data_IF_153115887543
#
_entry.id   IF_153115887543
#
_cell.length_a   1.000
_cell.length_b   1.000
_cell.length_c   1.000
_cell.angle_alpha   90.00
_cell.angle_beta   90.00
_cell.angle_gamma   90.00
#
_symmetry.space_group_name_H-M   'P 1'
#
loop_
_entity.id
_entity.type
_entity.pdbx_description
1 polymer ?
#
# COMPACT_ATOMS: atom_id res chain seq x y z
N UNK A 1 -18.73 3.31 -10.34
CA UNK A 1 -18.98 4.88 -11.00
C UNK A 1 -17.68 4.44 -9.60
N UNK A 2 -16.84 5.72 -9.60
CA UNK A 2 -16.00 6.32 -8.70
C UNK A 2 -16.35 7.42 -8.37
N UNK A 3 -17.11 7.49 -6.78
CA UNK A 3 -17.35 8.79 -6.58
C UNK A 3 -16.88 10.04 -6.05
N UNK A 4 -15.26 9.15 -5.08
CA UNK A 4 -14.40 10.50 -4.66
C UNK A 4 -13.25 9.52 -5.06
N UNK A 5 -12.57 10.14 -4.83
CA UNK A 5 -10.97 9.79 -4.41
C UNK A 5 -10.11 10.43 -3.50
N UNK A 6 -9.47 9.73 -2.89
CA UNK A 6 -8.45 10.08 -1.43
C UNK A 6 -7.42 10.11 -1.66
N UNK A 7 -6.27 11.14 -1.30
CA UNK A 7 -4.76 10.48 -1.81
C UNK A 7 -4.31 10.66 -0.12
N UNK A 8 -3.30 9.41 0.47
CA UNK A 8 -2.63 9.61 1.73
C UNK A 8 -1.50 8.78 1.30
N UNK A 9 -0.49 9.63 2.28
CA UNK A 9 0.79 8.73 2.23
C UNK A 9 0.77 7.52 3.02
N UNK A 10 1.92 6.43 1.95
CA UNK A 10 1.99 5.25 2.50
C UNK A 10 3.01 5.11 3.59
N UNK A 11 3.00 4.74 4.95
CA UNK A 11 4.22 4.82 5.72
C UNK A 11 5.06 3.51 5.48
N UNK A 12 6.15 3.12 4.77
CA UNK A 12 6.68 1.75 4.58
C UNK A 12 8.04 1.59 5.33
N UNK A 13 8.43 0.60 5.46
CA UNK A 13 9.90 0.43 6.12
C UNK A 13 11.08 0.68 5.17
N UNK A 14 12.64 1.08 5.22
CA UNK A 14 13.07 1.53 4.44
C UNK A 14 13.19 0.41 3.00
N UNK A 15 13.23 -0.84 3.28
CA UNK A 15 13.41 -2.06 2.51
C UNK A 15 12.16 -2.01 1.57
N UNK A 16 11.48 -1.83 1.48
CA UNK A 16 9.78 -1.31 1.13
C UNK A 16 9.97 -0.83 0.14
N UNK A 17 10.43 0.41 0.97
CA UNK A 17 11.14 1.32 -0.66
C UNK A 17 11.56 1.31 -1.51
N UNK A 18 12.84 0.26 -1.52
CA UNK A 18 13.23 -0.03 -2.34
C UNK A 18 12.60 -0.97 -3.08
N UNK A 19 11.88 -1.80 -3.11
CA UNK A 19 11.26 -2.91 -3.70
C UNK A 19 10.20 -2.25 -4.68
N UNK A 20 9.71 -1.01 -3.92
CA UNK A 20 8.14 -0.53 -4.27
C UNK A 20 8.87 0.60 -5.54
N UNK A 21 10.14 0.88 -5.71
CA UNK A 21 11.15 1.75 -7.05
C UNK A 21 11.36 0.81 -7.66
N UNK A 22 11.11 -0.34 -7.74
CA UNK A 22 11.59 -1.34 -8.93
C UNK A 22 10.32 -2.22 -9.19
N UNK A 23 9.24 -1.24 -8.60
CA UNK A 23 7.54 -2.02 -9.63
C UNK A 23 7.46 -3.44 -8.59
N UNK A 24 8.40 -4.05 -7.74
CA UNK A 24 7.86 -5.09 -7.16
C UNK A 24 6.84 -4.97 -5.76
N UNK A 25 5.98 -4.63 -6.56
CA UNK A 25 4.39 -4.40 -5.51
C UNK A 25 3.21 -4.97 -6.03
N UNK A 26 2.22 -5.77 -5.69
CA UNK A 26 1.09 -6.10 -6.10
C UNK A 26 0.09 -5.54 -4.95
N UNK A 27 -0.67 -4.74 -5.51
CA UNK A 27 -1.99 -4.08 -4.86
C UNK A 27 -3.42 -4.98 -5.48
N UNK A 28 -3.49 -6.03 -6.30
CA UNK A 28 -4.58 -6.47 -7.20
C UNK A 28 -5.36 -7.42 -6.16
N UNK A 29 -5.23 -7.73 -5.13
CA UNK A 29 -6.36 -8.36 -4.12
C UNK A 29 -6.20 -7.26 -2.52
N UNK A 30 -5.47 -6.06 -2.74
CA UNK A 30 -5.64 -5.13 -1.01
C UNK A 30 -6.96 -4.21 -1.22
N UNK A 31 -6.86 -4.13 -0.13
CA UNK A 31 -8.39 -3.21 0.21
C UNK A 31 -7.74 -2.17 1.34
N UNK A 32 -8.51 -1.26 1.57
CA UNK A 32 -8.93 -0.03 2.60
C UNK A 32 -9.29 -0.80 3.60
N UNK A 33 -8.98 -0.41 4.68
CA UNK A 33 -9.82 0.13 6.14
C UNK A 33 -9.40 0.40 7.25
N UNK A 34 -10.05 1.68 7.57
CA UNK A 34 -10.48 2.23 8.24
C UNK A 34 -10.62 1.99 9.97
N UNK A 35 -9.55 1.93 10.39
CA UNK A 35 -9.23 1.21 11.97
C UNK A 35 -9.02 2.62 12.78
N UNK A 36 -10.02 2.86 13.67
CA UNK A 36 -9.42 3.66 14.99
C UNK A 36 -9.43 5.58 14.66
N UNK A 37 -9.43 5.43 13.30
CA UNK A 37 -9.28 6.59 12.46
C UNK A 37 -8.09 7.19 12.03
N UNK A 38 -7.25 5.58 11.69
CA UNK A 38 -5.98 5.58 10.61
C UNK A 38 -6.35 4.64 9.33
N UNK A 39 -5.85 4.51 8.52
CA UNK A 39 -5.77 4.11 7.33
C UNK A 39 -5.07 3.18 6.79
N UNK A 40 -5.53 2.04 7.24
CA UNK A 40 -4.62 0.70 7.23
C UNK A 40 -4.90 0.33 5.87
N UNK A 41 -3.88 -0.76 5.07
CA UNK A 41 -4.18 -1.04 3.52
C UNK A 41 -3.68 -2.92 4.22
N UNK A 42 -4.70 -3.85 3.68
CA UNK A 42 -4.66 -4.77 3.82
C UNK A 42 -4.69 -5.87 2.49
N UNK A 43 -3.71 -6.56 2.62
CA UNK A 43 -3.31 -7.59 1.34
C UNK A 43 -2.60 -6.78 0.29
N UNK A 44 -2.04 -5.93 0.56
CA UNK A 44 -0.68 -5.76 -0.43
C UNK A 44 0.39 -6.53 -0.10
N UNK A 45 0.80 -6.53 -1.24
CA UNK A 45 2.35 -7.75 -0.79
C UNK A 45 3.63 -6.87 -1.62
N UNK A 46 4.03 -6.70 -0.96
CA UNK A 46 5.64 -5.90 -1.57
C UNK A 46 6.58 -7.15 -1.26
N UNK A 47 6.90 -7.80 -2.49
CA UNK A 47 8.03 -8.80 -2.61
C UNK A 47 9.54 -8.08 -2.12
N UNK A 48 10.20 -8.94 -1.53
CA UNK A 48 11.31 -8.44 -0.39
C UNK A 48 12.43 -8.22 -2.01
N UNK A 49 13.37 -6.79 -0.82
CA UNK A 49 14.23 -6.55 -1.29
C UNK A 49 15.31 -7.96 -2.27
N UNK A 50 15.93 -7.88 -2.76
CA UNK A 50 17.07 -8.85 -3.00
C UNK A 50 18.47 -7.84 -2.94
#
# INVERSE_FOLDING_TARGET
FIEEKYEAGIALHGTEVKSLRMGRCSVKESFIRIDNGEVMIYGMHISPYE
#
